data_IF_553950844725
#
_entry.id   IF_553950844725
#
_cell.length_a   1.000
_cell.length_b   1.000
_cell.length_c   1.000
_cell.angle_alpha   90.00
_cell.angle_beta   90.00
_cell.angle_gamma   90.00
#
_symmetry.space_group_name_H-M   'P 1'
#
loop_
_entity.id
_entity.type
_entity.pdbx_description
1 polymer ?
#
# COMPACT_ATOMS: atom_id res chain seq x y z
N UNK A 1 10.72 -5.52 9.46
CA UNK A 1 9.36 -6.87 9.94
C UNK A 1 9.30 -8.00 8.91
N UNK A 2 9.42 -9.10 9.99
CA UNK A 2 8.91 -10.19 9.09
C UNK A 2 7.81 -10.64 9.18
N UNK A 3 7.14 -10.96 7.48
CA UNK A 3 5.76 -11.20 7.27
C UNK A 3 5.87 -12.68 7.31
N UNK A 4 4.55 -13.02 8.57
CA UNK A 4 4.46 -14.81 8.62
C UNK A 4 4.32 -15.60 7.40
N UNK A 5 4.34 -15.09 6.53
CA UNK A 5 3.87 -15.96 5.46
C UNK A 5 4.88 -15.43 4.08
N UNK A 6 5.72 -15.58 3.90
CA UNK A 6 6.83 -14.75 3.34
C UNK A 6 6.26 -15.06 1.43
N UNK A 7 5.62 -16.72 1.22
CA UNK A 7 4.73 -16.42 -0.20
C UNK A 7 3.81 -15.56 -0.62
N UNK A 8 2.81 -15.39 0.15
CA UNK A 8 1.80 -14.50 0.65
C UNK A 8 2.05 -12.76 0.47
N UNK A 9 3.12 -12.27 1.11
CA UNK A 9 3.77 -11.05 1.04
C UNK A 9 4.17 -11.05 -0.07
N UNK A 10 4.70 -11.77 -1.00
CA UNK A 10 5.27 -11.46 -2.24
C UNK A 10 4.36 -11.41 -3.40
N UNK A 11 2.84 -11.38 -3.17
CA UNK A 11 1.55 -11.60 -4.15
C UNK A 11 0.82 -9.93 -3.68
N UNK A 12 0.74 -9.94 -2.60
CA UNK A 12 0.06 -8.56 -1.90
C UNK A 12 0.71 -7.21 -2.04
N UNK A 13 0.61 -6.02 -2.69
CA UNK A 13 1.34 -4.91 -3.01
C UNK A 13 2.60 -5.07 -4.00
N UNK A 14 2.20 -6.03 -4.71
CA UNK A 14 3.21 -6.14 -6.31
C UNK A 14 3.14 -4.37 -7.05
N UNK A 15 4.47 -4.57 -6.71
CA UNK A 15 4.76 -3.04 -7.81
C UNK A 15 4.81 -3.20 -8.94
N UNK A 16 3.95 -2.32 -9.84
CA UNK A 16 4.06 -2.53 -10.90
C UNK A 16 4.94 -2.04 -12.09
N UNK A 17 5.06 -2.49 -13.45
CA UNK A 17 5.88 -1.31 -14.58
C UNK A 17 4.94 -0.25 -14.90
N UNK A 18 5.16 1.12 -15.15
CA UNK A 18 3.88 1.74 -16.34
C UNK A 18 4.28 0.91 -17.81
N UNK A 19 2.81 0.42 -18.06
CA UNK A 19 2.50 -0.13 -19.22
C UNK A 19 3.29 0.62 -20.52
N UNK A 20 3.69 -0.55 -21.25
CA UNK A 20 4.50 -0.09 -22.08
C UNK A 20 6.16 -1.43 -21.94
N UNK A 21 7.17 -0.20 -23.06
CA UNK A 21 8.05 -1.07 -22.90
C UNK A 21 9.23 -0.79 -21.51
N UNK A 22 8.51 -0.49 -20.44
CA UNK A 22 9.24 0.13 -19.36
C UNK A 22 9.78 -0.87 -18.80
N UNK A 23 10.65 -0.80 -18.21
CA UNK A 23 11.82 -2.30 -17.76
C UNK A 23 11.58 -2.02 -16.22
N UNK A 24 11.07 -1.02 -15.44
CA UNK A 24 11.51 -0.48 -14.34
C UNK A 24 9.83 -1.01 -13.26
N UNK A 25 9.92 -1.55 -11.93
CA UNK A 25 9.02 -1.50 -11.47
C UNK A 25 8.71 0.22 -10.39
N UNK A 26 8.24 0.35 -9.90
CA UNK A 26 7.79 1.25 -9.32
C UNK A 26 8.60 0.86 -7.34
N UNK A 27 8.60 2.13 -6.56
CA UNK A 27 9.73 1.77 -5.68
C UNK A 27 9.23 2.53 -4.02
N UNK A 28 8.57 1.52 -3.43
CA UNK A 28 7.90 2.61 -2.45
C UNK A 28 8.88 3.55 -1.36
N UNK A 29 8.16 4.11 -1.34
CA UNK A 29 8.60 5.22 -0.77
C UNK A 29 7.21 6.32 0.43
N UNK A 30 8.09 7.27 1.31
CA UNK A 30 6.54 8.28 2.06
C UNK A 30 5.51 8.27 1.37
N UNK A 31 6.05 8.97 0.30
CA UNK A 31 5.22 9.87 -1.03
C UNK A 31 5.31 9.61 -2.08
N UNK A 32 4.54 9.37 -2.76
CA UNK A 32 4.47 9.19 -4.78
C UNK A 32 4.96 10.67 -5.20
N UNK A 33 6.13 10.37 -6.07
CA UNK A 33 6.51 10.99 -6.75
C UNK A 33 7.01 10.39 -8.57
N UNK A 34 6.09 11.00 -9.34
CA UNK A 34 6.13 10.67 -10.87
C UNK A 34 6.32 11.66 -11.62
N UNK A 35 6.54 13.24 -11.07
CA UNK A 35 7.19 14.03 -11.77
C UNK A 35 9.05 13.58 -12.63
N UNK A 36 9.44 13.76 -13.78
CA UNK A 36 10.34 13.86 -14.58
C UNK A 36 10.93 12.47 -14.31
N UNK A 37 12.00 11.55 -13.45
CA UNK A 37 12.17 10.58 -13.56
C UNK A 37 12.27 9.63 -12.01
N UNK A 38 11.28 10.56 -11.22
CA UNK A 38 10.52 10.18 -9.90
C UNK A 38 10.31 8.35 -10.42
N UNK A 39 10.34 7.51 -9.82
CA UNK A 39 9.50 5.91 -9.75
C UNK A 39 9.31 5.70 -8.61
N UNK A 40 9.18 6.79 -7.32
CA UNK A 40 8.53 6.76 -6.22
C UNK A 40 6.94 6.38 -5.82
N UNK A 41 6.16 5.62 -5.15
CA UNK A 41 4.83 5.45 -4.84
C UNK A 41 4.89 5.32 -3.85
N UNK A 42 3.80 5.88 -3.17
CA UNK A 42 2.75 5.38 -1.56
C UNK A 42 1.61 4.50 -1.97
N UNK A 43 1.50 4.29 -3.07
CA UNK A 43 0.22 3.61 -3.35
C UNK A 43 0.83 1.80 -3.60
N UNK A 44 0.06 1.36 -2.69
CA UNK A 44 0.10 -0.71 -2.75
C UNK A 44 -0.35 -0.91 -4.28
N UNK A 45 0.56 -1.24 -4.80
CA UNK A 45 0.62 -2.12 -6.54
C UNK A 45 1.09 -0.97 -7.45
N UNK A 46 1.56 -0.20 -6.99
CA UNK A 46 1.80 1.39 -7.79
C UNK A 46 2.83 1.05 -8.98
N UNK A 47 2.87 2.24 -10.04
CA UNK A 47 3.30 1.59 -11.25
C UNK A 47 4.21 2.63 -10.84
N UNK A 48 5.98 2.37 -11.56
CA UNK A 48 6.47 3.18 -11.87
C UNK A 48 6.91 4.07 -13.41
N UNK A 49 7.63 4.74 -13.71
CA UNK A 49 7.65 5.40 -14.60
C UNK A 49 8.44 5.09 -16.18
N UNK A 50 7.83 5.83 -17.11
CA UNK A 50 8.66 5.01 -18.04
C UNK A 50 10.19 5.08 -18.55
N UNK A 51 10.56 6.48 -17.67
CA UNK A 51 12.45 6.65 -17.86
C UNK A 51 12.28 7.69 -16.92
N UNK A 52 13.20 6.41 -15.89
CA UNK A 52 13.86 6.86 -14.16
C UNK A 52 14.46 5.53 -14.00
N UNK A 53 15.84 6.09 -12.64
CA UNK A 53 16.07 4.90 -12.63
C UNK A 53 15.30 4.13 -11.12
N UNK A 54 13.64 3.63 -11.50
CA UNK A 54 13.15 2.44 -10.80
C UNK A 54 13.84 1.19 -10.67
N UNK A 55 12.81 0.54 -9.83
CA UNK A 55 13.95 -0.87 -9.56
C UNK A 55 13.64 -1.93 -10.68
N UNK A 56 14.73 -3.14 -10.67
CA UNK A 56 14.50 -4.04 -11.95
C UNK A 56 13.84 -5.29 -11.49
N UNK A 57 13.61 -5.22 -10.45
CA UNK A 57 12.21 -5.82 -9.97
C UNK A 57 11.14 -5.39 -8.99
N UNK A 58 10.46 -6.47 -8.93
CA UNK A 58 8.92 -5.70 -8.21
C UNK A 58 9.59 -5.79 -6.50
N UNK A 59 8.69 -4.52 -5.70
CA UNK A 59 8.45 -4.75 -4.68
C UNK A 59 7.38 -4.87 -3.96
N UNK A 60 7.16 -5.29 -2.79
CA UNK A 60 5.88 -6.26 -1.97
C UNK A 60 5.20 -5.41 -1.17
N UNK A 61 4.29 -6.35 0.03
CA UNK A 61 3.73 -5.95 0.99
C UNK A 61 5.01 -5.61 1.77
N UNK A 62 6.39 -5.99 2.26
CA UNK A 62 6.82 -6.00 2.72
C UNK A 62 7.96 -4.41 2.61
N UNK A 63 8.19 -4.10 1.34
CA UNK A 63 8.41 -2.29 1.48
C UNK A 63 7.74 -1.87 1.74
N UNK A 64 6.41 -2.19 0.85
CA UNK A 64 5.31 -1.62 1.35
C UNK A 64 4.84 -0.72 2.90
N UNK A 65 5.19 -1.90 4.11
CA UNK A 65 4.88 -1.65 5.27
C UNK A 65 6.04 -1.34 5.76
N UNK A 66 7.46 -0.96 5.51
CA UNK A 66 9.04 -0.62 5.54
C UNK A 66 9.34 0.81 5.43
N UNK A 67 8.49 1.32 4.16
CA UNK A 67 8.98 2.45 3.35
C UNK A 67 7.36 3.03 2.91
N UNK A 68 6.68 3.21 2.90
CA UNK A 68 5.11 3.86 3.03
C UNK A 68 4.73 3.80 4.10
N UNK A 69 4.01 2.79 5.03
CA UNK A 69 3.64 2.64 6.36
C UNK A 69 4.11 3.19 7.08
N UNK A 70 5.54 3.71 7.45
CA UNK A 70 6.35 3.97 8.43
C UNK A 70 5.44 5.66 8.78
N UNK A 71 5.67 5.29 10.54
CA UNK A 71 5.26 6.51 10.62
C UNK A 71 3.96 6.56 10.73
N UNK A 72 3.04 5.52 10.86
CA UNK A 72 1.56 6.08 10.82
C UNK A 72 0.98 6.66 9.51
N UNK A 73 1.44 6.70 8.36
CA UNK A 73 1.02 7.70 7.57
C UNK A 73 0.70 6.05 6.21
N UNK A 74 0.23 6.90 5.18
CA UNK A 74 -0.28 6.34 3.84
C UNK A 74 -1.58 5.23 3.79
N UNK A 75 -2.10 5.35 5.46
CA UNK A 75 -3.25 4.24 5.87
C UNK A 75 -4.44 5.24 6.12
N UNK A 76 -5.55 5.13 5.54
CA UNK A 76 -6.14 4.36 4.48
C UNK A 76 -5.40 4.83 2.81
N UNK A 77 -5.71 5.90 2.98
CA UNK A 77 -5.11 7.12 1.89
C UNK A 77 -3.45 7.23 1.61
N UNK A 78 -3.28 7.35 0.29
CA UNK A 78 -1.80 7.77 -0.03
C UNK A 78 -1.75 8.99 0.37
N UNK A 79 -0.37 9.10 0.06
CA UNK A 79 -0.09 10.45 -0.17
C UNK A 79 1.26 10.90 -1.27
N UNK A 80 0.74 12.09 -1.93
CA UNK A 80 1.75 12.82 -3.12
C UNK A 80 2.93 13.65 -2.64
N UNK A 81 4.13 13.72 -3.21
CA UNK A 81 4.77 14.09 -2.81
C UNK A 81 4.07 16.00 -3.70
N UNK A 82 4.31 17.19 -2.79
CA UNK A 82 3.58 18.49 -3.27
C UNK A 82 4.30 18.90 -4.72
N UNK A 83 5.64 18.16 -5.17
CA UNK A 83 6.19 17.92 -6.41
C UNK A 83 5.74 17.37 -7.56
N UNK A 84 5.45 16.02 -7.06
CA UNK A 84 4.90 15.06 -7.33
C UNK A 84 4.35 14.96 -8.50
N UNK A 85 3.55 15.40 -8.88
CA UNK A 85 2.80 16.04 -10.01
C UNK A 85 1.11 14.75 -10.61
N UNK A 86 1.70 13.49 -10.02
CA UNK A 86 0.88 12.43 -9.93
C UNK A 86 0.81 10.94 -9.56
N UNK A 87 0.02 10.35 -8.93
CA UNK A 87 -1.45 10.16 -9.29
C UNK A 87 -1.40 11.37 -7.51
N UNK A 88 -2.38 11.81 -7.94
CA UNK A 88 -3.43 12.28 -6.88
C UNK A 88 -3.91 11.57 -5.82
N UNK A 89 -3.73 11.75 -4.58
CA UNK A 89 -4.31 10.55 -3.77
C UNK A 89 -6.33 10.29 -3.88
N UNK A 90 -6.45 9.26 -4.20
CA UNK A 90 -8.06 8.96 -3.48
C UNK A 90 -8.20 8.31 -2.51
N UNK A 91 -9.47 8.65 -1.79
CA UNK A 91 -10.30 9.04 -0.49
C UNK A 91 -9.61 7.00 -0.87
N UNK A 92 -8.88 6.25 0.55
CA UNK A 92 -9.18 5.16 0.73
C UNK A 92 -7.82 3.91 -0.29
N UNK A 93 -7.10 5.06 -1.26
CA UNK A 93 -7.44 3.98 -2.37
C UNK A 93 -5.81 2.76 -1.70
N UNK A 94 -5.23 3.03 -1.18
CA UNK A 94 -4.43 1.77 0.01
C UNK A 94 -5.01 0.99 0.38
N UNK A 95 -6.50 1.36 1.17
CA UNK A 95 -7.09 0.43 1.95
C UNK A 95 -7.89 -0.53 0.65
N UNK A 96 -7.91 -0.11 -0.43
CA UNK A 96 -8.97 -0.90 -1.47
C UNK A 96 -7.78 -1.58 -2.49
N UNK A 97 -6.54 -1.10 -2.48
CA UNK A 97 -5.73 -1.81 -3.29
C UNK A 97 -5.32 -3.42 -2.43
N UNK A 98 -5.08 -2.84 -1.02
CA UNK A 98 -4.63 -4.35 -0.01
C UNK A 98 -6.19 -5.18 -0.20
N UNK A 99 -6.85 -4.65 -0.04
CA UNK A 99 -7.90 -5.86 0.03
C UNK A 99 -8.33 -6.44 -1.86
N UNK A 100 -7.87 -5.52 -2.93
CA UNK A 100 -7.95 -6.11 -3.42
C UNK A 100 -7.13 -7.37 -4.17
N UNK A 101 -6.10 -6.63 -3.43
CA UNK A 101 -4.86 -8.22 -3.66
C UNK A 101 -4.96 -9.62 -2.69
N UNK A 102 -5.94 -8.81 -1.78
CA UNK A 102 -5.94 -10.59 -0.71
C UNK A 102 -6.78 -10.91 -1.10
N UNK A 103 -7.81 -10.56 -2.22
CA UNK A 103 -9.05 -11.06 -2.75
C UNK A 103 -8.65 -11.58 -3.97
N UNK A 104 -8.00 -11.15 -5.03
CA UNK A 104 -7.69 -11.54 -6.38
C UNK A 104 -6.89 -12.20 -6.44
N UNK A 105 -5.39 -12.38 -5.72
CA UNK A 105 -3.83 -12.51 -5.87
C UNK A 105 -3.70 -14.05 -4.93
N UNK A 106 -4.45 -14.33 -3.84
CA UNK A 106 -4.28 -15.15 -3.25
C UNK A 106 -5.40 -16.29 -3.28
N UNK A 107 -4.62 -17.55 -3.20
CA UNK A 107 -5.43 -19.12 -3.15
C UNK A 107 -6.71 -19.14 -2.05
N UNK A 108 -7.05 -20.04 -2.31
CA UNK A 108 -8.24 -20.36 -0.88
C UNK A 108 -7.32 -20.52 0.16
N UNK A 109 -6.24 -21.32 0.43
CA UNK A 109 -5.63 -21.86 1.34
C UNK A 109 -4.94 -20.58 1.94
N UNK A 110 -4.12 -19.46 0.86
CA UNK A 110 -3.85 -18.30 1.51
C UNK A 110 -4.06 -17.73 1.95
N UNK A 111 -5.66 -17.03 1.68
CA UNK A 111 -6.97 -16.43 2.54
C UNK A 111 -7.05 -17.13 3.63
N UNK A 112 -7.08 -18.52 3.75
CA UNK A 112 -7.66 -18.71 5.17
C UNK A 112 -6.49 -18.73 5.93
N UNK A 113 -5.34 -18.48 5.52
CA UNK A 113 -4.48 -18.58 6.19
C UNK A 113 -4.55 -16.91 7.34
N UNK A 114 -4.37 -16.01 6.02
CA UNK A 114 -4.83 -14.31 6.04
C UNK A 114 -6.06 -14.20 7.26
N UNK A 115 -6.89 -15.52 6.87
CA UNK A 115 -8.07 -14.62 8.03
C UNK A 115 -7.74 -15.72 9.22
N UNK A 116 -7.01 -16.76 9.73
CA UNK A 116 -6.68 -17.15 10.40
C UNK A 116 -5.59 -15.97 11.28
N UNK A 117 -4.65 -15.68 10.41
CA UNK A 117 -3.93 -14.24 11.05
C UNK A 117 -4.48 -13.48 11.80
N UNK A 118 -5.64 -13.13 11.00
CA UNK A 118 -6.46 -11.39 11.43
C UNK A 118 -7.55 -11.89 12.75
N UNK A 119 -7.75 -13.13 12.78
CA UNK A 119 -8.27 -13.62 13.44
C UNK A 119 -7.40 -13.35 15.08
N UNK A 120 -6.41 -14.01 14.82
CA UNK A 120 -4.96 -13.59 16.02
C UNK A 120 -5.05 -12.41 16.76
N UNK A 121 -5.15 -11.75 15.88
CA UNK A 121 -5.07 -10.10 15.93
C UNK A 121 -6.50 -9.41 16.88
N UNK A 122 -7.24 -9.99 16.63
CA UNK A 122 -8.33 -9.43 17.26
C UNK A 122 -8.84 -10.35 18.37
N UNK A 123 -8.10 -11.22 18.66
CA UNK A 123 -8.41 -11.75 19.98
C UNK A 123 -6.97 -11.33 20.71
N UNK A 124 -6.38 -10.99 20.45
CA UNK A 124 -4.89 -10.33 21.20
C UNK A 124 -5.09 -8.88 21.66
N UNK A 125 -5.84 -8.06 21.00
CA UNK A 125 -5.94 -6.77 20.94
C UNK A 125 -7.25 -5.99 21.97
N UNK A 126 -6.42 -5.29 22.63
CA UNK A 126 -7.66 -4.73 23.66
C UNK A 126 -8.58 -3.71 22.50
N UNK A 127 -10.12 -4.40 22.54
CA UNK A 127 -11.15 -3.96 21.95
C UNK A 127 -11.14 -2.47 22.01
N UNK A 128 -10.74 -2.08 20.52
CA UNK A 128 -11.04 -0.40 20.68
C UNK A 128 -12.32 -0.30 20.31
N UNK A 129 -13.08 0.35 21.45
CA UNK A 129 -14.59 0.35 21.36
C UNK A 129 -14.43 1.50 20.17
N UNK A 130 -15.08 1.19 19.56
CA UNK A 130 -15.57 2.32 18.50
C UNK A 130 -16.44 3.31 18.79
N UNK A 131 -15.98 4.07 19.58
CA UNK A 131 -16.05 5.27 20.01
C UNK A 131 -16.77 6.49 18.81
N UNK A 132 -17.87 6.13 18.33
CA UNK A 132 -18.73 7.16 17.30
C UNK A 132 -17.95 8.58 17.97
N UNK A 133 -17.37 8.76 17.23
CA UNK A 133 -16.82 10.42 17.42
C UNK A 133 -18.16 11.46 16.63
N UNK A 134 -19.14 11.88 17.97
CA UNK A 134 -19.92 12.83 17.30
C UNK A 134 -19.31 14.36 17.25
N UNK A 135 -19.89 14.57 15.42
CA UNK A 135 -19.02 15.81 15.41
C UNK A 135 -19.88 16.52 16.10
N UNK A 136 -19.36 17.44 17.24
CA UNK A 136 -19.41 19.34 17.79
C UNK A 136 -19.26 20.05 16.42
N UNK A 137 -20.26 20.16 15.92
CA UNK A 137 -20.69 21.28 14.83
C UNK A 137 -20.41 22.58 15.17
N UNK A 138 -19.69 23.68 15.37
CA UNK A 138 -19.80 24.45 16.14
C UNK A 138 -20.35 25.71 14.73
N UNK A 139 -21.72 26.22 14.72
CA UNK A 139 -22.22 27.11 13.93
C UNK A 139 -21.74 28.46 14.59
N UNK A 140 -20.66 29.32 13.40
CA UNK A 140 -20.46 30.30 13.95
C UNK A 140 -21.49 31.08 12.92
#
# INVERSE_FOLDING_TARGET
>A
MDISSPSIGKKVCETKKNGGDSSKHGVYAAASKKNGAGNETAICGGEGTSSGSGSTSPQYLKEFIEKTLKDDKNWPTSTVDPSGGAPTPETNDNAEAVAKDLVQELTTEEKTIVAGLLAKTIEGGEVVEIRAVSSTFVSI
#
